data_IF_780991791378
#
_entry.id   IF_780991791378
#
_cell.length_a   1.000
_cell.length_b   1.000
_cell.length_c   1.000
_cell.angle_alpha   90.00
_cell.angle_beta   90.00
_cell.angle_gamma   90.00
#
_symmetry.space_group_name_H-M   'P 1'
#
loop_
_entity.id
_entity.type
_entity.pdbx_description
1 polymer ?
#
# COMPACT_ATOMS: atom_id res chain seq x y z
N UNK A 1 12.99 34.27 -16.89
CA UNK A 1 12.74 32.77 -17.36
C UNK A 1 12.27 32.41 -16.33
N UNK A 2 10.72 31.83 -16.40
CA UNK A 2 9.83 31.92 -15.17
C UNK A 2 9.95 30.61 -14.30
N UNK A 3 10.08 31.51 -12.87
CA UNK A 3 9.93 29.93 -12.44
C UNK A 3 8.51 29.70 -11.80
N UNK A 4 8.64 28.35 -12.42
CA UNK A 4 7.80 27.58 -12.15
C UNK A 4 7.36 27.06 -10.32
N UNK A 5 6.31 27.91 -9.91
CA UNK A 5 6.12 27.58 -8.62
C UNK A 5 5.21 26.03 -9.08
N UNK A 6 5.65 25.21 -9.05
CA UNK A 6 5.27 24.14 -8.87
C UNK A 6 4.05 24.28 -7.68
N UNK A 7 2.43 24.31 -7.82
CA UNK A 7 1.85 24.16 -6.98
C UNK A 7 2.23 22.97 -6.14
N UNK A 8 2.10 23.32 -4.74
CA UNK A 8 2.25 22.07 -3.52
C UNK A 8 1.50 21.09 -3.93
N UNK A 9 0.59 20.73 -4.64
CA UNK A 9 -0.55 19.93 -4.94
C UNK A 9 0.34 18.92 -6.33
N UNK A 10 1.17 18.98 -6.74
CA UNK A 10 1.82 18.55 -7.96
C UNK A 10 2.99 18.11 -7.12
N UNK A 11 3.47 18.58 -5.74
CA UNK A 11 4.17 17.93 -5.02
C UNK A 11 3.73 16.84 -4.30
N UNK A 12 2.90 16.82 -4.02
CA UNK A 12 2.17 15.92 -3.32
C UNK A 12 1.24 15.00 -4.10
N UNK A 13 1.24 14.77 -5.19
CA UNK A 13 0.76 14.14 -6.27
C UNK A 13 2.21 13.19 -6.28
N UNK A 14 2.91 13.62 -6.22
CA UNK A 14 4.50 13.04 -6.88
C UNK A 14 5.08 12.46 -5.57
N UNK A 15 4.76 12.89 -4.39
CA UNK A 15 5.08 11.45 -3.07
C UNK A 15 4.18 11.25 -3.14
N UNK A 16 3.00 10.92 -3.24
CA UNK A 16 2.12 9.60 -3.16
C UNK A 16 2.28 8.85 -4.94
N UNK A 17 2.64 9.13 -5.50
CA UNK A 17 2.60 8.27 -6.61
C UNK A 17 4.15 7.92 -6.78
N UNK A 18 5.04 8.20 -5.64
CA UNK A 18 6.53 7.31 -5.35
C UNK A 18 5.69 6.26 -4.27
N UNK A 19 4.95 6.75 -3.43
CA UNK A 19 4.39 5.81 -2.32
C UNK A 19 3.84 5.16 -2.31
N UNK A 20 3.37 5.10 -3.94
CA UNK A 20 2.33 4.01 -4.64
C UNK A 20 2.94 2.74 -5.24
N UNK A 21 4.51 3.53 -5.97
CA UNK A 21 5.46 2.78 -6.63
C UNK A 21 6.48 2.02 -5.54
N UNK A 22 5.95 2.06 -4.61
CA UNK A 22 7.08 1.44 -3.73
C UNK A 22 6.76 0.13 -3.48
N UNK A 23 8.04 -0.60 -3.59
CA UNK A 23 7.36 -2.46 -3.62
C UNK A 23 6.99 -2.97 -2.34
N UNK A 24 6.07 -3.77 -2.60
CA UNK A 24 6.01 -4.74 -0.98
C UNK A 24 7.17 -5.57 -0.51
N UNK A 25 8.54 -5.75 -1.01
CA UNK A 25 9.69 -6.15 -0.56
C UNK A 25 10.36 -5.22 0.45
N UNK A 26 10.04 -3.46 0.38
CA UNK A 26 10.02 -2.34 1.06
C UNK A 26 9.37 -2.32 2.25
N UNK A 27 8.52 -2.77 1.98
CA UNK A 27 7.55 -2.67 3.42
C UNK A 27 7.72 -3.56 4.40
N UNK A 28 9.07 -4.49 4.36
CA UNK A 28 9.54 -5.10 5.39
C UNK A 28 8.39 -6.05 5.96
N UNK A 29 7.38 -6.98 5.30
CA UNK A 29 6.66 -7.50 5.22
C UNK A 29 7.13 -8.75 5.82
N UNK A 30 6.74 -9.49 6.62
CA UNK A 30 7.26 -11.51 6.62
C UNK A 30 7.39 -11.76 5.44
N UNK A 31 8.36 -12.58 4.88
CA UNK A 31 8.61 -13.75 4.11
C UNK A 31 7.07 -13.96 3.11
N UNK A 32 6.24 -14.84 4.07
CA UNK A 32 4.93 -15.23 4.05
C UNK A 32 4.47 -14.42 3.17
N UNK A 33 3.84 -12.93 3.58
CA UNK A 33 3.38 -12.31 3.38
C UNK A 33 3.42 -12.12 1.95
N UNK A 34 4.74 -11.16 1.53
CA UNK A 34 5.48 -11.35 0.42
C UNK A 34 5.38 -12.42 -0.41
N UNK A 35 5.32 -13.50 -0.33
CA UNK A 35 5.15 -14.62 -1.43
C UNK A 35 3.57 -14.42 -1.68
N UNK A 36 2.50 -14.47 -0.63
CA UNK A 36 1.32 -14.24 -0.69
C UNK A 36 1.05 -13.33 -2.09
N UNK A 37 1.65 -12.14 -1.59
CA UNK A 37 1.15 -10.95 -2.53
C UNK A 37 1.45 -11.30 -4.07
N UNK A 38 3.19 -11.94 -3.83
CA UNK A 38 3.32 -12.07 -4.96
C UNK A 38 3.09 -13.42 -6.25
N UNK A 39 2.09 -14.23 -5.46
CA UNK A 39 1.49 -15.40 -5.87
C UNK A 39 -0.29 -14.82 -6.46
N UNK A 40 -0.22 -13.59 -6.14
CA UNK A 40 -1.58 -12.97 -6.49
C UNK A 40 -0.98 -12.13 -7.62
N UNK A 41 -0.10 -11.50 -8.47
CA UNK A 41 0.77 -10.75 -9.04
C UNK A 41 0.67 -9.49 -8.07
N UNK A 42 0.71 -9.07 -6.94
CA UNK A 42 0.69 -7.79 -5.86
C UNK A 42 2.14 -7.44 -5.93
N UNK A 43 2.84 -6.90 -6.59
CA UNK A 43 4.51 -6.32 -6.20
C UNK A 43 4.65 -5.32 -5.78
N UNK A 44 3.60 -4.11 -5.79
CA UNK A 44 3.49 -2.60 -5.72
C UNK A 44 2.69 -2.49 -4.52
N UNK A 45 2.78 -1.55 -4.02
CA UNK A 45 1.78 -0.90 -3.39
C UNK A 45 0.43 -0.39 -3.33
N UNK A 46 0.65 0.03 -5.22
CA UNK A 46 -0.57 0.34 -6.02
C UNK A 46 -1.52 -0.68 -6.16
N UNK A 47 -0.81 -1.80 -6.71
CA UNK A 47 -1.09 -2.83 -6.89
C UNK A 47 -2.51 -3.52 -5.92
N UNK A 48 -1.29 -3.67 -4.55
CA UNK A 48 -2.25 -4.11 -2.99
C UNK A 48 -3.54 -2.89 -2.85
N UNK A 49 -3.32 -1.39 -3.18
CA UNK A 49 -4.41 -0.88 -3.22
C UNK A 49 -5.75 -0.79 -4.35
N UNK A 50 -5.13 -1.85 -5.63
CA UNK A 50 -6.51 -2.06 -6.23
C UNK A 50 -6.56 -3.40 -6.28
N UNK A 51 -5.90 -4.02 -5.28
CA UNK A 51 -6.76 -5.38 -5.07
C UNK A 51 -7.61 -4.67 -3.76
N UNK A 52 -8.69 -6.38 -3.97
CA UNK A 52 -9.96 -5.82 -2.96
C UNK A 52 -9.63 -6.62 -1.55
N UNK A 53 -10.14 -6.33 -0.57
CA UNK A 53 -9.74 -7.11 0.87
C UNK A 53 -10.52 -8.43 0.78
N UNK A 54 -11.51 -8.77 -0.30
CA UNK A 54 -11.89 -10.00 -0.54
C UNK A 54 -11.52 -10.70 -1.47
N UNK A 55 -10.32 -10.03 -2.51
CA UNK A 55 -9.80 -10.52 -3.34
C UNK A 55 -8.11 -11.47 -2.14
N UNK A 56 -7.86 -10.44 -1.18
CA UNK A 56 -6.78 -10.83 -0.03
C UNK A 56 -7.32 -12.45 0.79
N UNK A 57 -8.30 -12.19 1.27
CA UNK A 57 -8.41 -13.05 2.06
C UNK A 57 -9.39 -14.17 1.55
N UNK A 58 -9.31 -14.42 0.07
CA UNK A 58 -9.18 -15.51 -0.21
C UNK A 58 -8.13 -16.14 -0.79
N UNK A 59 -7.39 -15.94 -0.56
CA UNK A 59 -5.58 -16.73 -1.11
C UNK A 59 -5.67 -17.27 0.36
N UNK A 60 -5.58 -18.53 -0.64
CA UNK A 60 -4.81 -19.62 0.56
C UNK A 60 -3.80 -19.57 0.72
N UNK A 61 -3.24 -19.35 2.45
CA UNK A 61 -2.56 -18.96 3.21
C UNK A 61 -2.28 -17.76 3.47
N UNK A 62 -3.61 -16.36 3.37
CA UNK A 62 -3.88 -15.27 3.72
C UNK A 62 -4.30 -15.37 4.57
N UNK A 63 -3.47 -15.71 6.38
CA UNK A 63 -4.45 -14.96 7.82
C UNK A 63 -4.04 -13.88 8.20
N UNK A 64 -4.68 -13.85 9.19
CA UNK A 64 -5.27 -12.54 10.06
C UNK A 64 -3.89 -11.78 10.23
N UNK A 65 -3.02 -12.54 10.65
CA UNK A 65 -1.51 -12.22 10.87
C UNK A 65 -0.80 -11.09 9.22
N UNK A 66 -0.66 -12.10 8.13
CA UNK A 66 -0.25 -11.61 6.74
C UNK A 66 -1.04 -10.24 6.48
N UNK A 67 -2.61 -10.54 6.63
CA UNK A 67 -3.44 -9.69 6.63
C UNK A 67 -2.67 -7.92 7.15
N UNK A 68 -2.60 -7.93 8.65
CA UNK A 68 -2.16 -7.16 9.55
C UNK A 68 -1.09 -6.83 9.45
N UNK A 69 -0.05 -7.55 8.68
CA UNK A 69 1.27 -6.96 8.30
C UNK A 69 1.25 -5.69 6.98
N UNK A 70 0.14 -6.04 6.19
CA UNK A 70 -0.34 -5.11 5.41
C UNK A 70 -0.69 -4.69 5.35
N UNK A 71 -1.81 -3.91 6.27
CA UNK A 71 -2.04 -3.04 6.65
C UNK A 71 -1.54 -2.19 7.79
N UNK A 72 -0.41 -2.81 8.15
CA UNK A 72 0.11 -1.49 9.06
C UNK A 72 1.51 -1.10 7.90
N UNK A 73 1.52 -1.44 7.06
CA UNK A 73 2.63 -1.14 6.21
C UNK A 73 1.92 -0.06 5.42
N UNK A 74 0.83 -0.38 4.78
CA UNK A 74 -0.65 0.50 4.04
C UNK A 74 -0.47 1.73 5.30
N UNK A 75 -0.91 1.70 6.31
CA UNK A 75 -0.89 2.69 7.26
C UNK A 75 0.12 3.52 7.67
N UNK A 76 1.54 3.18 7.91
CA UNK A 76 2.69 3.76 7.72
C UNK A 76 3.14 4.92 6.39
N UNK A 77 2.35 4.40 5.45
CA UNK A 77 1.94 5.17 4.13
C UNK A 77 1.39 5.98 4.00
N UNK A 78 0.38 6.58 4.69
CA UNK A 78 -1.10 7.33 5.11
C UNK A 78 -1.76 6.76 3.87
N UNK A 79 -2.29 5.20 3.35
CA UNK A 79 -3.18 4.61 2.88
C UNK A 79 -3.85 3.69 3.68
N UNK A 80 -5.26 4.02 3.59
CA UNK A 80 -6.65 3.26 4.16
C UNK A 80 -7.04 2.97 3.47
N UNK A 81 -7.71 1.57 3.88
CA UNK A 81 -9.14 1.06 3.31
C UNK A 81 -10.43 2.28 3.53
N UNK A 82 -10.97 1.91 2.20
CA UNK A 82 -12.06 2.81 2.13
C UNK A 82 -13.22 2.15 3.22
N UNK A 83 -12.91 2.84 4.36
CA UNK A 83 -13.97 2.14 5.61
C UNK A 83 -13.13 2.37 6.73
N UNK A 84 -11.90 1.97 7.04
CA UNK A 84 -11.01 2.15 8.39
C UNK A 84 -10.70 3.66 7.90
N UNK A 85 -11.39 4.78 8.49
CA UNK A 85 -10.14 5.32 8.94
C UNK A 85 -9.43 6.19 9.85
N UNK A 86 -8.31 6.40 9.82
CA UNK A 86 -7.49 6.68 11.16
C UNK A 86 -8.12 7.39 12.31
N UNK A 87 -8.49 6.74 13.69
CA UNK A 87 -8.61 7.74 14.70
C UNK A 87 -7.84 8.30 14.71
N UNK A 88 -7.79 9.33 14.45
CA UNK A 88 -6.76 10.39 14.90
C UNK A 88 -7.22 10.66 16.57
N UNK A 89 -6.31 10.64 16.83
CA UNK A 89 -5.90 10.75 18.50
C UNK A 89 -5.01 12.29 18.49
#
# INVERSE_FOLDING_TARGET
>A
MTRIRLSQAEEQSRLRAERLQMSIAEMKLSVRTTNCLEETGIFTVRDLLNATPKKLLSISNFGEKTLEEVYGALETLGFYRPGHKPVEV
#
